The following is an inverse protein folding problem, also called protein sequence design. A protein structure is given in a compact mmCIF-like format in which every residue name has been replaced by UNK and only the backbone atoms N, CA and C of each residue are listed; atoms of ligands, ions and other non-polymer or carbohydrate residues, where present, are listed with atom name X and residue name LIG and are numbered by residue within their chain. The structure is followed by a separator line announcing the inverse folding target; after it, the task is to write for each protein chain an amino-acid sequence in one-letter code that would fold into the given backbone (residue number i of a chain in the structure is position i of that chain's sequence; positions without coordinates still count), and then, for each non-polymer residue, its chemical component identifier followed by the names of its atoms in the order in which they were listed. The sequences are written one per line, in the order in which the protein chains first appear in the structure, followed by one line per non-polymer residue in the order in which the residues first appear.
data_IF_332806902231
#
_entry.id   IF_332806902231
#
_cell.length_a   1.000
_cell.length_b   1.000
_cell.length_c   1.000
_cell.angle_alpha   90.00
_cell.angle_beta   90.00
_cell.angle_gamma   90.00
#
_symmetry.space_group_name_H-M   'P 1'
#
loop_
_entity.id
_entity.type
_entity.pdbx_description
1 polymer ?
#
# COMPACT_ATOMS: atom_id res chain seq x y z
N UNK A 1 0.65 -35.43 -5.84
CA UNK A 1 -0.89 -35.19 -5.95
C UNK A 1 -1.07 -34.06 -6.82
N UNK A 2 -2.11 -33.86 -7.56
CA UNK A 2 -2.71 -32.27 -8.12
C UNK A 2 -3.22 -31.70 -6.76
N UNK A 3 -3.86 -31.85 -5.98
CA UNK A 3 -4.17 -30.91 -4.88
C UNK A 3 -2.90 -30.31 -4.02
N UNK A 4 -2.00 -31.04 -4.02
CA UNK A 4 -0.51 -30.64 -3.10
C UNK A 4 0.08 -30.10 -3.26
N UNK A 5 0.88 -28.81 -2.62
CA UNK A 5 1.82 -27.51 -2.99
C UNK A 5 2.40 -28.46 -3.63
N UNK A 6 3.30 -27.99 -4.47
CA UNK A 6 3.54 -26.67 -5.53
C UNK A 6 1.92 -27.04 -6.37
N UNK A 7 1.76 -27.99 -6.70
CA UNK A 7 0.52 -27.63 -7.78
C UNK A 7 -0.96 -26.85 -7.36
N UNK A 8 -1.71 -26.85 -8.46
CA UNK A 8 -2.62 -25.48 -8.41
C UNK A 8 -3.79 -26.39 -7.80
N UNK A 9 -4.31 -27.53 -8.00
CA UNK A 9 -5.45 -28.19 -8.25
C UNK A 9 -6.19 -27.77 -6.98
N UNK A 10 -6.52 -27.32 -6.05
CA UNK A 10 -7.41 -26.94 -5.13
C UNK A 10 -7.65 -25.02 -5.00
N UNK A 11 -6.75 -24.45 -5.83
CA UNK A 11 -7.26 -23.60 -6.00
C UNK A 11 -7.69 -22.85 -7.74
N UNK A 12 -8.28 -24.04 -8.72
CA UNK A 12 -8.57 -23.69 -9.65
C UNK A 12 -9.95 -22.85 -9.79
N UNK A 13 -10.87 -22.87 -8.50
CA UNK A 13 -11.87 -21.88 -8.73
C UNK A 13 -11.20 -20.34 -8.80
N UNK A 14 -9.95 -19.96 -8.20
CA UNK A 14 -9.55 -18.59 -7.59
C UNK A 14 -8.80 -18.47 -8.96
N UNK A 15 -8.42 -19.31 -9.55
CA UNK A 15 -7.31 -18.95 -10.93
C UNK A 15 -8.09 -18.85 -12.13
N UNK A 16 -9.45 -19.10 -11.99
CA UNK A 16 -10.11 -19.04 -13.35
C UNK A 16 -11.74 -18.16 -13.14
N UNK A 17 -11.38 -17.31 -11.87
CA UNK A 17 -12.35 -16.56 -11.61
C UNK A 17 -11.76 -15.25 -11.94
N UNK A 18 -12.31 -14.18 -12.96
CA UNK A 18 -11.60 -12.79 -12.85
C UNK A 18 -11.93 -11.55 -11.96
N UNK A 19 -12.95 -12.55 -11.04
CA UNK A 19 -12.72 -10.79 -9.87
C UNK A 19 -10.99 -11.18 -9.44
N UNK A 20 -10.80 -11.67 -9.03
CA UNK A 20 -9.90 -12.09 -8.52
C UNK A 20 -8.13 -11.86 -9.62
N UNK A 21 -7.31 -10.51 -8.90
CA UNK A 21 -5.96 -10.08 -9.85
C UNK A 21 -4.89 -11.25 -9.03
N UNK A 22 -4.82 -12.31 -10.03
CA UNK A 22 -3.84 -13.03 -9.39
C UNK A 22 -2.33 -12.64 -9.92
N UNK A 23 -2.07 -11.96 -10.67
CA UNK A 23 -0.91 -11.35 -10.91
C UNK A 23 -0.09 -9.97 -10.16
N UNK A 24 -1.25 -9.57 -9.61
CA UNK A 24 -0.91 -8.78 -8.00
C UNK A 24 -1.00 -9.51 -6.92
N UNK A 25 -1.16 -10.62 -6.71
CA UNK A 25 -1.77 -11.66 -5.62
C UNK A 25 -0.05 -12.04 -5.08
N UNK A 26 -0.56 -12.66 -3.53
CA UNK A 26 1.10 -13.01 -2.66
C UNK A 26 0.77 -14.60 -2.31
N UNK A 27 1.62 -15.35 -2.76
CA UNK A 27 1.50 -16.54 -1.73
C UNK A 27 2.55 -16.46 -0.23
N UNK A 28 2.48 -16.18 0.93
CA UNK A 28 2.71 -16.35 2.13
C UNK A 28 2.91 -17.64 2.51
N UNK A 29 3.90 -18.00 2.73
CA UNK A 29 4.96 -19.23 3.54
C UNK A 29 5.39 -19.44 3.91
N UNK A 30 6.25 -20.28 4.78
CA UNK A 30 7.61 -21.18 5.32
C UNK A 30 8.81 -22.04 4.43
N UNK A 31 7.79 -22.74 3.35
CA UNK A 31 8.54 -23.61 2.53
C UNK A 31 8.82 -23.29 1.02
N UNK A 32 9.78 -22.90 0.40
CA UNK A 32 10.12 -23.29 -0.77
C UNK A 32 9.24 -23.58 -1.68
N UNK A 33 8.24 -24.86 -1.02
CA UNK A 33 6.94 -25.16 -2.33
C UNK A 33 6.15 -23.98 -2.13
N UNK A 34 6.46 -23.35 -1.58
CA UNK A 34 4.75 -22.22 -1.58
C UNK A 34 5.56 -20.73 -2.45
N UNK A 35 6.78 -20.78 -2.41
CA UNK A 35 7.28 -20.02 -3.46
C UNK A 35 7.31 -20.62 -5.13
N UNK A 36 7.45 -21.95 -5.26
CA UNK A 36 7.06 -22.58 -6.43
C UNK A 36 5.38 -22.84 -6.64
N UNK A 37 4.81 -22.64 -5.91
CA UNK A 37 3.77 -22.57 -5.78
C UNK A 37 2.86 -21.16 -6.20
N UNK A 38 3.18 -20.14 -5.39
CA UNK A 38 3.17 -18.64 -6.41
C UNK A 38 3.75 -18.60 -7.73
N UNK A 39 5.13 -19.31 -7.89
CA UNK A 39 5.47 -19.17 -9.83
C UNK A 39 4.73 -20.22 -10.87
N UNK A 40 3.78 -21.16 -10.07
CA UNK A 40 2.74 -21.79 -10.71
C UNK A 40 1.10 -21.12 -10.78
N UNK A 41 1.07 -20.58 -10.29
CA UNK A 41 -0.30 -19.53 -10.00
C UNK A 41 0.33 -18.68 -11.02
N UNK A 42 1.21 -17.70 -11.38
CA UNK A 42 1.50 -16.54 -12.12
C UNK A 42 1.84 -15.20 -11.27
N UNK A 43 1.82 -15.66 -9.53
CA UNK A 43 2.07 -14.41 -9.00
C UNK A 43 3.26 -14.43 -7.90
N UNK A 44 3.41 -13.55 -6.98
CA UNK A 44 4.46 -13.43 -6.36
C UNK A 44 4.77 -14.02 -5.02
N UNK A 45 5.65 -14.10 -4.36
CA UNK A 45 5.86 -15.37 -2.81
C UNK A 45 6.22 -14.08 -2.04
N UNK A 46 5.93 -14.00 -0.74
CA UNK A 46 6.54 -13.49 0.44
C UNK A 46 7.15 -14.53 0.89
N UNK A 47 8.25 -14.83 1.40
CA UNK A 47 8.68 -16.77 1.79
C UNK A 47 9.36 -15.95 2.95
N UNK A 48 8.90 -16.74 3.97
CA UNK A 48 9.10 -16.97 5.29
C UNK A 48 10.19 -17.55 5.60
N UNK A 49 11.54 -17.09 5.36
CA UNK A 49 12.87 -18.19 5.24
C UNK A 49 13.45 -18.47 6.76
N UNK A 50 12.77 -19.39 7.03
CA UNK A 50 13.06 -19.90 8.79
C UNK A 50 14.06 -20.79 8.19
N UNK A 51 14.27 -21.99 7.58
CA UNK A 51 15.10 -23.15 6.87
C UNK A 51 14.62 -23.49 5.34
N UNK A 52 15.90 -22.54 4.82
CA UNK A 52 16.07 -22.37 3.40
C UNK A 52 15.97 -23.88 2.68
N UNK A 53 15.95 -25.07 3.23
CA UNK A 53 16.39 -26.34 3.14
C UNK A 53 14.77 -27.38 2.71
N UNK A 54 13.76 -26.33 4.06
CA UNK A 54 12.60 -26.85 3.73
C UNK A 54 11.87 -27.09 2.42
N UNK A 55 11.22 -28.10 2.11
CA UNK A 55 10.74 -28.61 0.86
C UNK A 55 11.60 -28.40 -0.27
N UNK A 56 12.93 -28.34 -0.07
CA UNK A 56 13.76 -28.32 -0.92
C UNK A 56 13.95 -29.81 -2.39
N UNK A 57 13.29 -30.90 -1.75
CA UNK A 57 13.42 -32.12 -2.14
C UNK A 57 11.77 -32.40 -2.97
N UNK A 58 10.83 -31.29 -2.70
CA UNK A 58 9.69 -31.35 -3.71
C UNK A 58 9.48 -30.12 -4.42
N UNK A 59 10.36 -29.47 -4.84
CA UNK A 59 10.56 -28.74 -6.04
C UNK A 59 10.89 -29.19 -7.05
N UNK A 60 10.11 -28.38 -8.59
CA UNK A 60 11.24 -29.22 -10.00
C UNK A 60 12.20 -28.10 -10.40
N UNK A 61 11.82 -26.93 -9.97
CA UNK A 61 13.05 -25.69 -9.94
C UNK A 61 14.33 -25.82 -8.59
N UNK A 62 14.89 -25.33 -9.42
CA UNK A 62 16.16 -24.64 -8.32
C UNK A 62 16.02 -23.82 -7.32
N UNK A 63 16.07 -23.38 -6.51
CA UNK A 63 15.55 -22.36 -5.92
C UNK A 63 16.45 -21.22 -6.03
N UNK A 64 17.21 -21.21 -6.98
CA UNK A 64 17.87 -19.92 -7.46
C UNK A 64 17.01 -19.75 -8.83
N UNK A 65 15.92 -20.56 -9.27
CA UNK A 65 15.51 -20.27 -10.36
C UNK A 65 13.71 -19.88 -10.22
N UNK A 66 13.96 -19.72 -8.64
CA UNK A 66 12.73 -19.36 -7.75
C UNK A 66 13.03 -17.85 -7.43
N UNK A 67 14.46 -17.34 -7.18
CA UNK A 67 14.60 -15.87 -6.58
C UNK A 67 13.67 -14.88 -7.38
N UNK A 68 13.71 -14.98 -9.02
CA UNK A 68 12.73 -13.46 -9.40
C UNK A 68 11.06 -13.93 -9.22
N UNK A 69 10.17 -15.04 -8.26
CA UNK A 69 9.09 -15.46 -7.83
C UNK A 69 9.51 -14.56 -6.35
N UNK A 70 10.72 -14.12 -6.06
CA UNK A 70 10.41 -13.61 -4.36
C UNK A 70 10.06 -12.06 -4.41
N UNK A 71 9.05 -11.48 -3.70
CA UNK A 71 8.81 -10.21 -3.37
C UNK A 71 9.29 -9.78 -2.29
N UNK A 72 9.15 -10.68 -1.38
CA UNK A 72 10.03 -10.28 0.26
C UNK A 72 10.38 -11.80 0.60
N UNK A 73 11.75 -11.66 1.35
CA UNK A 73 12.08 -12.52 2.23
C UNK A 73 12.23 -12.18 3.40
N UNK A 74 11.47 -12.84 4.61
CA UNK A 74 11.46 -12.25 5.73
C UNK A 74 10.87 -13.59 6.61
N UNK A 75 11.36 -13.53 7.96
CA UNK A 75 11.29 -14.49 8.90
C UNK A 75 10.14 -13.60 9.89
N UNK A 76 9.83 -12.54 9.71
CA UNK A 76 8.72 -11.58 10.83
C UNK A 76 7.40 -11.35 10.06
N UNK A 77 6.45 -11.42 10.32
CA UNK A 77 4.71 -10.98 10.02
C UNK A 77 4.88 -9.21 10.37
N UNK A 78 5.88 -8.77 10.85
CA UNK A 78 5.89 -7.14 11.06
C UNK A 78 6.55 -6.69 9.52
N UNK A 79 7.52 -7.21 8.89
CA UNK A 79 7.85 -7.03 7.80
C UNK A 79 6.88 -7.40 6.74
N UNK A 80 6.20 -8.39 6.53
CA UNK A 80 5.25 -9.12 5.63
C UNK A 80 4.11 -7.79 5.88
N UNK A 81 3.95 -7.30 7.03
CA UNK A 81 2.45 -6.05 7.36
C UNK A 81 3.19 -5.00 6.41
N UNK A 82 4.51 -4.70 7.11
CA UNK A 82 4.80 -3.35 6.68
C UNK A 82 4.88 -3.15 4.96
N UNK A 83 5.23 -4.56 4.33
CA UNK A 83 5.50 -4.44 2.86
C UNK A 83 4.02 -4.58 1.70
N UNK A 84 3.03 -5.07 2.70
CA UNK A 84 1.83 -5.25 2.19
C UNK A 84 1.09 -4.09 2.11
N UNK A 85 1.76 -3.38 3.27
CA UNK A 85 1.06 -2.21 3.67
C UNK A 85 1.33 -1.20 3.11
N UNK A 86 2.83 -0.57 2.98
CA UNK A 86 3.45 0.35 2.00
C UNK A 86 3.09 0.55 0.73
N UNK A 87 2.89 1.66 0.34
CA UNK A 87 2.34 2.40 -1.15
C UNK A 87 1.94 1.97 -1.43
N UNK A 88 0.40 1.06 -1.08
CA UNK A 88 -1.15 1.13 -1.49
C UNK A 88 -1.97 2.51 -1.04
N UNK A 89 -1.26 3.60 0.15
CA UNK A 89 -2.71 4.27 -0.13
C UNK A 89 -1.77 5.73 0.23
N UNK A 90 -0.67 5.78 -0.48
CA UNK A 90 0.13 7.19 -0.49
C UNK A 90 0.55 7.70 -1.25
N UNK A 91 -0.23 9.56 -1.47
CA UNK A 91 -0.96 10.26 -2.53
C UNK A 91 0.09 11.35 -2.45
N UNK A 92 0.82 12.06 -3.61
CA UNK A 92 0.90 13.45 -3.95
C UNK A 92 -0.12 13.84 -4.89
N UNK A 93 -0.90 15.00 -4.26
CA UNK A 93 -1.68 15.43 -4.97
C UNK A 93 -1.22 16.98 -4.82
N UNK A 94 -1.86 17.81 -6.15
CA UNK A 94 -1.57 19.04 -6.16
C UNK A 94 -3.14 19.62 -7.06
N UNK A 95 -3.57 20.78 -6.25
CA UNK A 95 -4.88 21.24 -6.68
C UNK A 95 -4.40 22.81 -6.85
N UNK A 96 -4.48 23.66 -8.14
CA UNK A 96 -4.27 25.11 -8.50
C UNK A 96 -5.39 25.26 -8.90
N UNK A 97 -6.23 26.84 -8.98
CA UNK A 97 -6.97 27.39 -8.81
C UNK A 97 -6.45 28.51 -9.24
N UNK A 98 -7.32 30.42 -9.42
CA UNK A 98 -6.81 31.02 -9.91
C UNK A 98 -6.71 32.11 -8.50
N UNK A 99 -7.62 31.45 -7.31
CA UNK A 99 -7.64 31.74 -5.65
C UNK A 99 -6.78 31.23 -4.81
N UNK A 100 -6.07 29.99 -5.51
CA UNK A 100 -5.24 28.65 -4.58
C UNK A 100 -4.50 27.94 -5.13
N UNK A 101 -3.54 27.66 -4.53
CA UNK A 101 -2.10 26.39 -4.89
C UNK A 101 -1.76 25.74 -3.29
N UNK A 102 -2.40 24.56 -3.90
CA UNK A 102 -2.93 23.40 -3.02
C UNK A 102 -1.28 22.55 -3.32
N UNK A 103 -0.91 21.95 -2.19
CA UNK A 103 -0.01 20.64 -2.01
C UNK A 103 -0.59 19.91 -1.22
N UNK A 104 -0.63 18.68 -1.30
CA UNK A 104 -1.46 17.79 -0.15
C UNK A 104 -0.57 16.13 -0.45
N UNK A 105 0.61 16.12 0.64
CA UNK A 105 1.21 14.63 1.09
C UNK A 105 -0.16 13.74 2.10
N UNK A 106 -0.38 12.86 1.35
CA UNK A 106 -1.15 11.60 2.07
C UNK A 106 -1.09 10.02 2.24
N UNK A 107 -0.61 9.86 3.79
CA UNK A 107 -0.33 8.31 4.02
C UNK A 107 -1.39 7.71 4.78
N UNK A 108 -2.27 6.87 4.00
CA UNK A 108 -3.51 6.70 4.89
C UNK A 108 -3.25 5.60 6.07
N UNK A 109 -2.08 4.96 5.46
CA UNK A 109 -0.97 4.22 6.92
C UNK A 109 -0.25 4.34 7.87
N UNK A 110 -0.23 6.24 7.71
CA UNK A 110 0.44 6.43 8.23
C UNK A 110 0.24 6.39 10.11
N UNK A 111 1.61 7.43 10.97
CA UNK A 111 0.98 7.22 12.50
C UNK A 111 0.47 8.56 13.43
N UNK A 112 -0.02 9.52 12.13
CA UNK A 112 -0.61 10.27 12.63
C UNK A 112 0.31 11.25 12.52
N UNK A 113 1.19 12.04 11.93
CA UNK A 113 2.13 12.98 11.83
C UNK A 113 1.28 14.07 10.84
N UNK A 114 1.77 15.02 11.52
CA UNK A 114 0.55 15.98 10.24
C UNK A 114 1.94 17.36 10.72
N UNK A 115 2.40 17.97 9.24
CA UNK A 115 2.97 19.20 8.89
C UNK A 115 1.68 20.12 8.14
N UNK A 116 1.26 20.93 9.19
CA UNK A 116 -0.05 21.75 7.87
C UNK A 116 0.17 23.28 8.29
N UNK A 117 0.17 24.05 7.07
CA UNK A 117 0.36 24.96 6.82
C UNK A 117 -0.84 25.88 5.79
N UNK A 118 -1.76 26.09 6.14
CA UNK A 118 -3.05 26.80 5.66
C UNK A 118 -2.78 28.38 5.68
N UNK A 119 -2.60 28.81 6.52
CA UNK A 119 -2.21 30.35 7.06
C UNK A 119 -3.68 30.82 7.97
N UNK A 120 -4.26 29.89 8.04
CA UNK A 120 -5.60 29.73 9.21
C UNK A 120 -5.01 28.71 10.11
N UNK A 121 -4.36 29.69 11.12
CA UNK A 121 -4.59 28.89 12.79
C UNK A 121 -5.77 27.47 13.10
N UNK A 122 -6.55 28.12 13.27
CA UNK A 122 -7.94 27.00 13.55
C UNK A 122 -8.20 25.96 12.65
N UNK A 123 -7.99 26.32 11.23
CA UNK A 123 -7.98 25.31 10.62
C UNK A 123 -7.03 24.69 9.95
N UNK A 124 -5.50 24.80 10.70
CA UNK A 124 -4.72 24.02 10.89
C UNK A 124 -4.58 23.34 11.84
N UNK A 125 -5.15 23.29 13.22
CA UNK A 125 -5.33 22.62 14.31
C UNK A 125 -6.21 21.48 13.35
N UNK A 126 -7.68 21.89 13.11
CA UNK A 126 -8.42 20.73 12.62
C UNK A 126 -8.17 19.84 11.63
N UNK A 127 -7.23 20.50 10.96
CA UNK A 127 -6.64 18.96 10.03
C UNK A 127 -5.66 18.54 11.07
N UNK A 128 -5.10 19.18 11.58
CA UNK A 128 -3.60 17.87 12.64
C UNK A 128 -4.58 17.52 13.68
N UNK A 129 -6.10 17.74 13.95
CA UNK A 129 -6.58 16.41 14.98
C UNK A 129 -7.44 15.38 14.13
N UNK A 130 -7.45 15.70 12.32
CA UNK A 130 -8.16 14.40 11.79
C UNK A 130 -6.67 13.83 11.26
N UNK A 131 -5.37 14.30 11.24
CA UNK A 131 -4.50 13.28 11.01
C UNK A 131 -4.32 12.45 12.18
N UNK A 132 -4.12 13.31 13.63
CA UNK A 132 -3.84 12.37 14.49
C UNK A 132 -4.96 11.58 15.44
N UNK A 133 -6.35 11.75 15.19
CA UNK A 133 -7.33 10.73 15.48
C UNK A 133 -7.33 9.67 14.36
N UNK A 134 -7.02 9.60 12.79
CA UNK A 134 -7.53 8.57 11.79
C UNK A 134 -6.40 8.17 11.77
N UNK A 135 -5.17 8.35 12.74
CA UNK A 135 -3.44 7.57 12.52
C UNK A 135 -3.27 8.11 10.86
N UNK A 136 -3.25 8.63 10.15
CA UNK A 136 -2.77 9.11 9.00
C UNK A 136 -1.92 10.15 9.04
N UNK A 137 -0.46 9.90 8.15
CA UNK A 137 0.24 11.18 8.28
C UNK A 137 -0.06 12.08 6.92
N UNK A 138 -0.33 13.77 7.12
CA UNK A 138 -0.52 14.85 6.38
C UNK A 138 0.03 15.72 6.06
N UNK A 139 0.97 16.13 4.98
CA UNK A 139 1.95 17.56 4.86
C UNK A 139 0.99 18.15 4.07
N UNK A 140 0.40 19.19 4.06
CA UNK A 140 -0.18 20.18 3.63
C UNK A 140 -0.35 21.85 3.19
N UNK A 141 0.19 22.17 2.69
CA UNK A 141 0.86 23.38 1.71
C UNK A 141 -0.08 24.46 0.88
N UNK A 142 -0.74 25.22 1.41
CA UNK A 142 -1.69 26.44 0.95
C UNK A 142 -1.54 27.64 0.80
N UNK A 143 -1.21 28.14 -0.49
CA UNK A 143 -1.19 29.60 -1.05
C UNK A 143 -2.66 30.35 -1.20
N UNK A 144 -3.25 30.29 -0.56
CA UNK A 144 -4.63 31.41 -0.80
C UNK A 144 -4.74 32.35 -0.57
N UNK A 145 -5.69 33.47 -1.38
CA UNK A 145 -6.06 34.72 -1.37
C UNK A 145 -6.31 35.20 -0.14
N UNK A 146 -6.08 34.99 1.04
CA UNK A 146 -6.52 35.36 2.49
C UNK A 146 -6.79 36.78 2.62
N UNK A 147 -6.11 37.86 2.00
CA UNK A 147 -6.15 39.24 1.63
C UNK A 147 -7.90 39.57 1.37
N UNK A 148 -8.52 38.72 0.24
CA UNK A 148 -9.73 38.69 0.45
C UNK A 148 -10.81 37.85 1.36
N UNK A 149 -10.77 36.68 1.86
CA UNK A 149 -11.00 36.09 2.92
C UNK A 149 -10.33 34.56 3.02
N UNK A 150 -11.53 33.99 4.10
CA UNK A 150 -11.09 32.46 4.12
C UNK A 150 -11.65 31.50 3.27
N UNK A 151 -12.64 32.06 3.10
CA UNK A 151 -13.46 30.92 1.97
C UNK A 151 -12.83 30.21 1.03
N UNK A 152 -12.30 30.83 -0.14
CA UNK A 152 -11.60 29.97 -0.79
C UNK A 152 -10.77 29.07 -0.54
N UNK A 153 -9.76 29.19 0.57
CA UNK A 153 -8.56 28.40 1.13
C UNK A 153 -9.24 27.66 2.00
N UNK A 154 -10.54 27.34 2.38
CA UNK A 154 -11.04 26.21 3.08
C UNK A 154 -11.52 25.53 2.42
N UNK A 155 -12.56 26.16 1.27
CA UNK A 155 -13.18 25.05 0.68
C UNK A 155 -12.34 24.73 -0.23
N UNK A 156 -11.79 25.11 -0.88
CA UNK A 156 -10.20 24.60 -1.91
C UNK A 156 -9.79 23.26 -1.60
N UNK A 157 -9.15 23.74 -0.06
CA UNK A 157 -8.36 22.49 0.46
C UNK A 157 -9.32 21.22 1.29
N UNK A 158 -10.39 21.18 1.46
CA UNK A 158 -11.76 20.39 1.55
C UNK A 158 -11.54 19.48 -0.14
N UNK A 159 -11.66 20.22 -1.20
CA UNK A 159 -11.58 19.62 -2.08
C UNK A 159 -10.73 19.00 -3.02
N UNK A 160 -8.96 19.50 -2.31
CA UNK A 160 -7.96 18.58 -2.95
C UNK A 160 -8.29 17.54 -1.85
N UNK A 161 -8.50 17.67 -0.52
CA UNK A 161 -8.26 16.53 0.41
C UNK A 161 -8.96 15.17 0.31
N UNK A 162 -10.31 15.74 -0.40
CA UNK A 162 -11.34 14.52 -0.62
C UNK A 162 -10.92 13.81 -2.17
N UNK A 163 -10.10 14.75 -2.80
CA UNK A 163 -9.55 14.03 -4.33
C UNK A 163 -8.50 13.50 -3.85
N UNK A 164 -7.14 13.80 -2.89
CA UNK A 164 -6.31 12.84 -2.55
C UNK A 164 -6.83 11.48 -1.74
N UNK A 165 -8.12 11.43 -0.88
CA UNK A 165 -8.77 10.55 -0.59
C UNK A 165 -9.17 9.51 -1.07
N UNK A 166 -9.74 10.31 -2.92
CA UNK A 166 -10.22 8.84 -3.41
C UNK A 166 -8.83 8.70 -4.24
N UNK A 167 -7.84 8.88 -4.26
CA UNK A 167 -6.24 8.83 -5.44
C UNK A 167 -5.85 7.88 -4.55
N UNK A 168 -6.00 7.47 -2.75
CA UNK A 168 -4.88 6.66 -2.21
C UNK A 168 -6.16 5.09 -2.31
#
# INVERSE_FOLDING_TARGET
APTRKPATGMLTSYLNNPDYDIANSYVIGDRITDVQLAKNMGCKAIWMNLDPYLGAGEIKDTVDALKETIALETPHWRNIYSFLKIGLRVVNHQRKTNETDIQIDLNLDGSGIAEIDTGLGFFDHMLDQLSRHGLIDLDIKVKGDLHIDEHHTIEDTGLALGEAFNKA
#
